data_IF_119123794593
#
_entry.id   IF_119123794593
#
_cell.length_a   1.000
_cell.length_b   1.000
_cell.length_c   1.000
_cell.angle_alpha   90.00
_cell.angle_beta   90.00
_cell.angle_gamma   90.00
#
_symmetry.space_group_name_H-M   'P 1'
#
loop_
_entity.id
_entity.type
_entity.pdbx_description
1 polymer ?
#
# COMPACT_ATOMS: atom_id res chain seq x y z
N UNK A 1 -48.19 -23.92 -35.69
CA UNK A 1 -47.17 -22.65 -34.63
C UNK A 1 -47.47 -23.94 -33.23
N UNK A 2 -45.98 -24.09 -33.45
CA UNK A 2 -45.60 -24.81 -31.84
C UNK A 2 -44.99 -23.69 -30.87
N UNK A 3 -45.73 -23.18 -30.39
CA UNK A 3 -44.99 -22.27 -29.40
C UNK A 3 -43.83 -23.07 -28.41
N UNK A 4 -42.70 -22.66 -28.75
CA UNK A 4 -41.65 -23.32 -27.72
C UNK A 4 -41.94 -22.88 -26.35
N UNK A 5 -42.36 -23.20 -25.17
CA UNK A 5 -41.80 -22.84 -24.08
C UNK A 5 -39.74 -22.30 -23.42
N UNK A 6 -39.75 -21.11 -23.43
CA UNK A 6 -38.52 -21.18 -22.84
C UNK A 6 -38.09 -21.53 -21.87
N UNK A 7 -36.79 -22.45 -22.00
CA UNK A 7 -36.04 -22.89 -21.31
C UNK A 7 -35.84 -22.45 -19.94
N UNK A 8 -36.95 -22.91 -18.87
CA UNK A 8 -37.00 -22.39 -17.38
C UNK A 8 -34.95 -22.43 -16.75
N UNK A 9 -34.89 -21.77 -16.51
CA UNK A 9 -33.16 -21.60 -16.24
C UNK A 9 -33.24 -21.91 -14.38
N UNK A 10 -33.00 -23.65 -14.58
CA UNK A 10 -33.24 -24.01 -13.61
C UNK A 10 -32.50 -23.73 -12.43
N UNK A 11 -32.77 -23.66 -11.12
CA UNK A 11 -32.36 -23.00 -9.82
C UNK A 11 -31.20 -24.05 -9.53
N UNK A 12 -29.82 -23.07 -9.20
CA UNK A 12 -28.84 -23.40 -9.16
C UNK A 12 -28.58 -24.54 -8.13
N UNK A 13 -28.09 -26.24 -8.40
CA UNK A 13 -27.80 -27.09 -7.02
C UNK A 13 -27.04 -27.01 -5.84
N UNK A 14 -27.69 -27.31 -4.92
CA UNK A 14 -27.39 -26.49 -3.37
C UNK A 14 -25.86 -27.15 -3.55
N UNK A 15 -25.33 -28.33 -4.53
CA UNK A 15 -24.00 -28.78 -4.56
C UNK A 15 -22.82 -27.60 -5.23
N UNK A 16 -23.75 -27.40 -6.37
CA UNK A 16 -22.70 -25.83 -6.62
C UNK A 16 -22.44 -24.99 -5.92
N UNK A 17 -23.83 -24.41 -5.29
CA UNK A 17 -23.45 -23.52 -4.15
C UNK A 17 -21.82 -23.41 -3.36
N UNK A 18 -22.23 -24.77 -2.83
CA UNK A 18 -21.10 -24.96 -1.76
C UNK A 18 -20.15 -25.57 -2.68
N UNK A 19 -19.77 -25.22 -3.44
CA UNK A 19 -18.45 -25.68 -4.36
C UNK A 19 -17.74 -24.55 -4.24
N UNK A 20 -18.98 -23.62 -4.66
CA UNK A 20 -18.24 -21.90 -5.05
C UNK A 20 -17.64 -21.20 -3.75
N UNK A 21 -18.75 -21.65 -3.12
CA UNK A 21 -18.36 -20.98 -1.00
C UNK A 21 -16.96 -21.43 -0.82
N UNK A 22 -16.58 -22.93 -1.35
CA UNK A 22 -15.55 -23.22 -0.30
C UNK A 22 -13.97 -22.86 -1.23
N UNK A 23 -14.34 -22.61 -2.60
CA UNK A 23 -13.57 -21.70 -3.44
C UNK A 23 -13.46 -20.47 -3.28
N UNK A 24 -14.20 -20.07 -2.67
CA UNK A 24 -14.26 -18.05 -2.28
C UNK A 24 -13.18 -18.48 -0.83
N UNK A 25 -13.52 -19.16 -0.12
CA UNK A 25 -13.65 -19.27 1.09
C UNK A 25 -12.09 -19.35 1.02
N UNK A 26 -11.33 -20.13 0.23
CA UNK A 26 -9.80 -20.82 -0.07
C UNK A 26 -8.79 -19.37 -0.62
N UNK A 27 -9.96 -18.35 -1.63
CA UNK A 27 -9.29 -17.11 -2.06
C UNK A 27 -8.87 -15.86 -1.18
N UNK A 28 -10.48 -16.55 -0.25
CA UNK A 28 -10.29 -15.19 0.76
C UNK A 28 -9.05 -15.54 1.73
N UNK A 29 -8.76 -16.42 2.27
CA UNK A 29 -8.08 -17.36 3.01
C UNK A 29 -6.20 -16.94 2.43
N UNK A 30 -6.13 -17.10 0.88
CA UNK A 30 -4.88 -17.17 0.46
C UNK A 30 -4.34 -15.44 0.77
N UNK A 31 -5.37 -14.31 0.48
CA UNK A 31 -5.41 -13.31 0.47
C UNK A 31 -4.61 -12.41 1.46
N UNK A 32 -5.24 -12.84 2.25
CA UNK A 32 -5.29 -12.69 4.40
C UNK A 32 -3.99 -12.84 4.47
N UNK A 33 -3.70 -14.42 4.18
CA UNK A 33 -2.39 -14.95 4.04
C UNK A 33 -1.58 -14.05 3.85
N UNK A 34 -1.44 -13.53 2.80
CA UNK A 34 -0.18 -12.82 1.78
C UNK A 34 -0.44 -11.54 2.39
N UNK A 35 -1.63 -10.59 3.28
CA UNK A 35 -1.65 -9.56 4.16
C UNK A 35 -0.42 -9.53 5.35
N UNK A 36 -1.22 -10.41 5.81
CA UNK A 36 -0.25 -11.01 7.16
C UNK A 36 1.08 -10.99 7.44
N UNK A 37 1.79 -12.13 6.20
CA UNK A 37 2.82 -12.23 5.56
C UNK A 37 3.93 -10.32 5.14
N UNK A 38 3.12 -10.34 5.16
CA UNK A 38 3.86 -8.47 4.61
C UNK A 38 3.58 -7.82 5.69
N UNK A 39 2.88 -7.91 6.54
CA UNK A 39 2.84 -6.95 7.64
C UNK A 39 3.77 -8.05 8.91
N UNK A 40 3.97 -9.18 8.84
CA UNK A 40 4.29 -10.09 9.87
C UNK A 40 5.71 -11.09 9.30
N UNK A 41 6.64 -10.64 8.60
CA UNK A 41 7.74 -11.44 7.64
C UNK A 41 7.94 -12.66 8.78
N UNK A 42 8.57 -12.37 10.07
CA UNK A 42 9.28 -12.75 10.99
C UNK A 42 8.43 -13.71 12.07
N UNK A 43 7.50 -14.06 11.87
CA UNK A 43 5.78 -14.73 12.73
C UNK A 43 5.26 -15.72 11.53
N UNK A 44 5.01 -16.92 12.02
CA UNK A 44 4.36 -18.00 11.42
C UNK A 44 3.03 -17.52 10.49
N UNK A 45 2.80 -18.24 9.40
CA UNK A 45 1.92 -17.67 8.74
C UNK A 45 0.20 -18.49 10.26
N UNK A 46 -0.72 -17.68 10.14
CA UNK A 46 -1.80 -18.47 10.58
C UNK A 46 -2.49 -19.67 9.73
N UNK A 47 -3.12 -20.85 10.31
CA UNK A 47 -3.36 -21.43 9.29
C UNK A 47 -4.96 -21.77 9.20
N UNK A 48 -5.54 -21.23 9.87
CA UNK A 48 -6.95 -20.83 10.04
C UNK A 48 -7.57 -19.45 10.25
N UNK A 49 -8.86 -19.27 9.24
CA UNK A 49 -9.62 -17.75 9.43
C UNK A 49 -9.39 -17.30 10.60
N UNK A 50 -9.94 -17.77 11.68
CA UNK A 50 -10.35 -17.33 13.00
C UNK A 50 -8.78 -16.63 13.73
N UNK A 51 -7.63 -17.52 13.35
CA UNK A 51 -6.17 -16.61 13.84
C UNK A 51 -5.77 -15.91 13.46
N UNK A 52 -6.40 -15.99 11.84
CA UNK A 52 -6.23 -14.63 11.13
C UNK A 52 -6.96 -13.55 11.04
N UNK A 53 -8.14 -13.58 11.40
CA UNK A 53 -8.99 -12.29 11.65
C UNK A 53 -8.30 -11.89 12.85
N UNK A 54 -8.24 -12.60 13.85
CA UNK A 54 -7.42 -11.67 15.10
C UNK A 54 -6.22 -11.11 15.35
N UNK A 55 -5.34 -11.75 13.99
CA UNK A 55 -4.44 -10.67 14.13
C UNK A 55 -4.25 -9.87 13.02
N UNK A 56 -5.41 -9.63 11.76
CA UNK A 56 -5.34 -8.33 11.54
C UNK A 56 -6.58 -7.40 12.04
N UNK A 57 -7.02 -8.07 13.57
CA UNK A 57 -7.32 -6.87 14.40
C UNK A 57 -6.51 -5.68 14.72
N UNK A 58 -5.44 -6.02 14.77
CA UNK A 58 -4.04 -5.62 15.30
C UNK A 58 -2.93 -4.81 13.57
N UNK A 59 -3.85 -4.93 12.33
CA UNK A 59 -2.92 -4.93 11.43
C UNK A 59 -3.09 -3.40 11.20
N UNK A 60 -4.42 -2.62 11.41
CA UNK A 60 -3.98 -1.02 11.21
C UNK A 60 -3.01 -0.31 12.06
N UNK A 61 -2.82 -0.38 13.40
CA UNK A 61 -1.19 0.05 13.96
C UNK A 61 -0.16 -0.67 13.23
N UNK A 62 0.02 -1.44 12.84
CA UNK A 62 1.05 -1.97 12.17
C UNK A 62 1.33 -1.23 10.59
N UNK A 63 0.07 -1.68 10.03
CA UNK A 63 0.22 -0.22 8.36
C UNK A 63 0.75 0.99 8.79
N UNK A 64 0.14 1.57 10.06
CA UNK A 64 0.57 3.01 10.26
C UNK A 64 1.93 3.23 10.56
N UNK A 65 2.90 2.03 11.12
CA UNK A 65 4.29 1.79 11.59
C UNK A 65 5.17 1.51 10.20
N UNK A 66 4.71 0.78 9.38
CA UNK A 66 5.10 0.45 7.85
C UNK A 66 5.20 1.88 7.13
N UNK A 67 4.00 2.80 7.41
CA UNK A 67 4.30 4.40 6.63
C UNK A 67 5.06 4.52 7.32
N UNK A 68 5.07 4.89 8.52
CA UNK A 68 6.07 5.72 9.09
C UNK A 68 7.68 5.35 8.74
N UNK A 69 7.60 3.84 9.02
CA UNK A 69 8.75 3.50 9.01
C UNK A 69 9.13 3.92 7.00
N UNK A 70 8.88 3.84 6.23
CA UNK A 70 8.98 3.94 4.75
C UNK A 70 9.01 5.18 4.49
N UNK A 71 8.07 6.13 5.28
CA UNK A 71 8.63 7.16 4.65
C UNK A 71 9.83 7.94 5.36
N UNK A 72 10.34 7.29 6.44
CA UNK A 72 11.47 7.81 7.50
C UNK A 72 12.37 7.29 6.39
N UNK A 73 12.44 6.25 6.01
CA UNK A 73 13.59 5.61 4.93
C UNK A 73 13.75 5.99 3.34
N UNK A 74 12.43 7.07 3.04
CA UNK A 74 12.85 7.95 1.85
C UNK A 74 13.26 8.96 1.97
N UNK A 75 13.07 9.80 3.55
CA UNK A 75 13.25 10.90 3.88
C UNK A 75 14.86 10.72 3.77
N UNK A 76 15.28 9.65 4.79
CA UNK A 76 17.12 9.30 4.68
C UNK A 76 17.47 9.24 3.17
N UNK A 77 17.26 8.54 2.54
CA UNK A 77 17.75 8.16 0.93
C UNK A 77 17.37 9.79 0.55
N UNK A 78 16.74 10.87 0.39
CA UNK A 78 16.67 11.44 -0.04
C UNK A 78 17.80 12.56 0.29
N UNK A 79 18.08 12.85 1.89
CA UNK A 79 18.89 13.48 2.73
C UNK A 79 20.10 12.88 2.37
N UNK A 80 20.51 11.87 1.38
CA UNK A 80 21.76 11.13 1.31
C UNK A 80 22.29 11.89 -0.25
N UNK A 81 21.18 11.75 -0.82
CA UNK A 81 21.41 12.52 -2.08
C UNK A 81 21.67 14.42 -2.17
N UNK A 82 21.02 14.72 -1.17
CA UNK A 82 21.11 16.08 -0.82
C UNK A 82 22.66 15.99 -0.34
N UNK A 83 22.96 15.53 0.66
CA UNK A 83 24.56 15.50 1.08
C UNK A 83 25.56 15.00 0.38
N UNK A 84 25.13 14.22 -0.84
CA UNK A 84 26.34 14.12 -1.99
C UNK A 84 26.18 15.75 -2.84
N UNK A 85 25.61 16.28 -2.56
CA UNK A 85 25.49 17.41 -3.82
C UNK A 85 25.74 18.93 -2.93
N UNK A 86 25.54 18.90 -1.39
CA UNK A 86 25.63 19.89 -0.74
C UNK A 86 26.52 19.08 0.87
N UNK A 87 27.72 19.22 -0.03
CA UNK A 87 29.18 18.56 1.28
C UNK A 87 28.63 18.67 2.21
N UNK A 88 29.30 20.64 2.24
CA UNK A 88 29.19 21.32 3.37
C UNK A 88 27.88 22.21 4.26
N UNK A 89 26.60 21.55 3.52
CA UNK A 89 25.41 22.22 4.20
C UNK A 89 25.22 20.95 5.32
N UNK A 90 24.64 21.84 6.41
CA UNK A 90 24.32 21.61 7.58
C UNK A 90 22.56 21.23 7.97
N UNK A 91 22.84 20.14 8.40
CA UNK A 91 21.15 19.48 8.36
C UNK A 91 20.46 20.81 8.63
N UNK A 92 20.03 21.91 9.33
CA UNK A 92 19.40 23.07 9.93
C UNK A 92 19.01 23.81 9.29
N UNK A 93 20.47 23.96 8.59
CA UNK A 93 20.13 25.52 7.80
C UNK A 93 19.64 25.05 6.29
N UNK A 94 20.16 23.68 6.03
CA UNK A 94 19.59 22.85 4.45
C UNK A 94 18.07 23.06 4.59
N UNK A 95 17.04 22.72 6.41
CA UNK A 95 15.77 22.62 5.87
C UNK A 95 15.09 24.25 6.59
N UNK A 96 15.75 25.12 7.19
CA UNK A 96 15.07 26.23 7.43
C UNK A 96 15.67 27.77 6.09
N UNK A 97 16.80 27.39 5.51
CA UNK A 97 17.47 28.42 4.79
C UNK A 97 17.25 27.78 3.03
N UNK A 98 17.96 26.43 2.89
CA UNK A 98 18.26 25.99 1.78
C UNK A 98 19.52 25.56 1.36
N UNK A 99 19.59 25.51 -0.12
CA UNK A 99 21.17 24.85 -0.44
C UNK A 99 21.59 26.37 -1.22
N UNK A 100 22.89 26.63 -0.70
CA UNK A 100 24.30 27.71 -1.34
C UNK A 100 24.35 27.50 -2.82
N UNK A 101 24.11 28.15 -3.37
CA UNK A 101 24.18 28.05 -4.82
C UNK A 101 25.85 28.00 -5.00
N UNK A 102 26.55 27.88 -6.30
CA UNK A 102 28.05 27.96 -6.29
C UNK A 102 28.60 29.41 -6.55
N UNK A 103 27.99 30.57 -6.36
CA UNK A 103 28.24 31.83 -6.18
C UNK A 103 28.08 32.01 -5.06
N UNK A 104 27.53 31.63 -3.77
CA UNK A 104 27.36 31.74 -2.49
C UNK A 104 26.14 32.22 -2.11
N UNK A 105 24.96 32.28 -3.31
CA UNK A 105 24.21 32.84 -2.70
C UNK A 105 23.23 32.04 -2.28
N UNK A 106 21.90 32.17 -1.39
CA UNK A 106 21.45 31.34 -1.04
C UNK A 106 20.34 30.94 -2.11
N UNK A 107 19.37 29.77 -2.37
CA UNK A 107 18.59 29.38 -3.51
C UNK A 107 17.62 29.24 -2.06
N UNK A 108 16.22 29.79 -3.07
CA UNK A 108 15.40 29.91 -2.36
C UNK A 108 14.98 28.38 -1.72
N UNK A 109 13.98 28.08 -0.80
CA UNK A 109 13.84 26.78 -0.14
C UNK A 109 12.36 26.69 -1.04
N UNK A 110 11.74 27.71 -1.08
CA UNK A 110 10.35 27.34 -2.15
C UNK A 110 10.71 26.83 -3.71
N UNK A 111 11.85 27.44 -4.18
CA UNK A 111 12.32 26.79 -5.53
C UNK A 111 12.67 25.45 -5.63
N UNK A 112 13.48 24.54 -4.44
CA UNK A 112 14.02 23.44 -4.27
C UNK A 112 12.81 22.48 -3.93
N UNK A 113 11.94 23.19 -2.89
CA UNK A 113 11.56 21.94 -1.92
C UNK A 113 9.82 22.21 -1.88
N UNK A 114 9.44 23.21 -2.92
CA UNK A 114 8.03 23.33 -3.18
C UNK A 114 7.96 22.38 -4.54
N UNK A 115 8.11 21.83 -5.25
CA UNK A 115 8.28 20.82 -5.74
C UNK A 115 8.23 18.93 -5.42
N UNK A 116 8.70 19.07 -4.43
CA UNK A 116 9.45 18.09 -3.47
C UNK A 116 8.55 17.92 -2.78
N UNK A 117 7.52 18.82 -2.00
CA UNK A 117 6.67 18.80 -1.39
C UNK A 117 5.08 18.38 -2.30
N UNK A 118 5.11 18.70 -3.07
CA UNK A 118 3.99 18.85 -3.96
C UNK A 118 4.23 17.04 -4.26
N UNK A 119 5.44 16.72 -4.47
CA UNK A 119 5.51 15.78 -5.17
C UNK A 119 5.11 14.39 -3.94
N UNK A 120 5.75 14.93 -2.46
CA UNK A 120 5.40 14.23 -1.26
C UNK A 120 4.21 13.94 -0.86
N UNK A 121 3.40 14.57 -1.42
CA UNK A 121 2.08 15.00 -1.48
C UNK A 121 1.04 14.03 -2.22
N UNK A 122 1.55 13.71 -3.21
CA UNK A 122 1.01 13.12 -4.23
C UNK A 122 1.48 11.65 -3.81
N UNK A 123 2.59 11.32 -3.27
CA UNK A 123 3.22 9.92 -3.02
C UNK A 123 2.71 9.60 -1.71
N UNK A 124 2.09 10.71 -0.71
CA UNK A 124 1.26 10.53 0.17
C UNK A 124 -0.23 10.03 -0.07
N UNK A 125 -0.47 10.64 -0.57
CA UNK A 125 -2.18 10.16 -1.25
C UNK A 125 -2.33 8.66 -2.04
N UNK A 126 -0.88 8.18 -2.41
CA UNK A 126 -0.81 6.94 -3.08
C UNK A 126 -0.45 6.00 -1.93
N UNK A 127 0.01 6.49 -0.63
CA UNK A 127 -0.02 5.95 0.38
C UNK A 127 -1.27 5.95 1.24
N UNK A 128 -2.47 6.30 1.26
CA UNK A 128 -3.49 6.25 1.70
C UNK A 128 -3.82 5.08 2.12
N UNK A 129 -4.45 4.46 3.00
CA UNK A 129 -4.79 2.94 3.60
C UNK A 129 -5.85 2.83 2.48
N UNK A 130 -6.86 3.63 2.41
CA UNK A 130 -8.21 3.19 1.42
C UNK A 130 -7.41 3.48 0.00
N UNK A 131 -6.10 4.02 -0.49
CA UNK A 131 -5.91 3.55 -1.82
C UNK A 131 -4.79 2.03 -1.92
N UNK A 132 -4.50 2.04 -0.90
CA UNK A 132 -3.37 0.77 -0.61
C UNK A 132 -4.14 -0.80 -0.70
N UNK A 133 -5.26 -0.49 0.23
CA UNK A 133 -6.31 -1.82 -0.59
C UNK A 133 -6.95 -1.60 -1.70
N UNK A 134 -7.53 -0.65 -2.52
CA UNK A 134 -7.95 -0.80 -3.34
C UNK A 134 -7.33 -1.42 -4.81
N UNK A 135 -5.79 -0.83 -4.31
CA UNK A 135 -4.86 -1.64 -5.57
C UNK A 135 -4.87 -3.03 -5.87
N UNK A 136 -4.81 -3.94 -4.30
CA UNK A 136 -4.92 -5.02 -3.54
C UNK A 136 -5.98 -5.52 -4.73
N UNK A 137 -7.05 -4.60 -4.52
CA UNK A 137 -8.59 -4.91 -5.09
C UNK A 137 -8.52 -5.46 -6.43
N UNK A 138 -7.71 -4.54 -7.41
CA UNK A 138 -7.72 -4.45 -8.34
C UNK A 138 -6.94 -5.16 -8.83
N UNK A 139 -5.06 -5.65 -8.95
CA UNK A 139 -4.52 -6.63 -9.01
C UNK A 139 -5.65 -8.18 -9.04
N UNK A 140 -6.18 -8.24 -7.82
CA UNK A 140 -7.13 -9.03 -7.86
C UNK A 140 -7.87 -9.84 -9.02
N UNK A 141 -8.94 -8.23 -9.47
CA UNK A 141 -10.06 -8.73 -10.74
C UNK A 141 -9.30 -8.34 -11.92
N UNK A 142 -8.39 -8.74 -12.14
CA UNK A 142 -7.07 -8.68 -13.05
C UNK A 142 -6.44 -10.67 -13.17
N UNK A 143 -6.78 -11.14 -12.83
CA UNK A 143 -6.41 -12.04 -12.13
C UNK A 143 -7.13 -13.28 -12.01
N UNK A 144 -8.32 -13.17 -11.92
CA UNK A 144 -9.72 -13.77 -12.04
C UNK A 144 -10.38 -14.12 -13.19
#
# INVERSE_FOLDING_TARGET
MLSGRPAEEMPRSAGDLLSELSQLHEQVRQVMQGIAQALWPSVSLPKGIVELTEKLKGARRRFLLWKISACRQGAREAWTMVKTRYTKAGPNHMAEVGPVGPDGKEIPISLVYGQVELAAKYSQQDCKLDRLLDGIEEEFSQSA
#
